data_IF_768423734051
#
_entry.id   IF_768423734051
#
_cell.length_a   1.000
_cell.length_b   1.000
_cell.length_c   1.000
_cell.angle_alpha   90.00
_cell.angle_beta   90.00
_cell.angle_gamma   90.00
#
_symmetry.space_group_name_H-M   'P 1'
#
loop_
_entity.id
_entity.type
_entity.pdbx_description
1 polymer ?
#
# COMPACT_ATOMS: atom_id res chain seq x y z
N UNK A 1 15.21 6.97 -0.69
CA UNK A 1 15.68 5.31 -0.58
C UNK A 1 16.71 4.55 -0.63
N UNK A 2 16.57 2.94 -0.02
CA UNK A 2 18.01 2.43 0.57
C UNK A 2 17.89 1.02 -0.06
N UNK A 3 19.04 0.68 -0.23
CA UNK A 3 19.41 -0.82 -0.46
C UNK A 3 19.93 -1.61 0.83
N UNK A 4 19.03 -2.58 0.60
CA UNK A 4 19.32 -3.16 1.64
C UNK A 4 21.02 -4.76 1.27
N UNK A 5 20.94 -4.36 2.79
CA UNK A 5 22.45 -5.36 2.29
C UNK A 5 22.15 -6.68 2.67
N UNK A 6 22.18 -7.69 1.21
CA UNK A 6 22.10 -8.95 1.57
C UNK A 6 22.59 -10.16 2.84
N UNK A 7 23.68 -9.50 3.30
CA UNK A 7 25.02 -10.19 3.85
C UNK A 7 24.86 -10.19 5.69
N UNK A 8 23.80 -9.02 5.51
CA UNK A 8 22.79 -8.42 7.19
C UNK A 8 21.65 -8.66 7.27
N UNK A 9 21.32 -9.19 6.19
CA UNK A 9 19.96 -9.07 6.18
C UNK A 9 19.33 -10.61 6.88
N UNK A 10 18.37 -10.63 7.35
CA UNK A 10 17.92 -11.63 8.53
C UNK A 10 17.30 -12.49 7.50
N UNK A 11 16.54 -12.16 6.67
CA UNK A 11 15.89 -12.64 5.28
C UNK A 11 16.29 -13.52 3.86
N UNK A 12 17.50 -12.95 3.85
CA UNK A 12 18.03 -13.18 2.87
C UNK A 12 18.17 -14.73 2.36
N UNK A 13 17.95 -15.75 2.74
CA UNK A 13 18.18 -17.11 2.83
C UNK A 13 16.85 -17.23 2.30
N UNK A 14 15.86 -16.77 2.90
CA UNK A 14 14.43 -16.94 2.35
C UNK A 14 13.98 -15.81 1.16
N UNK A 15 14.85 -14.73 1.02
CA UNK A 15 14.53 -14.22 -0.23
C UNK A 15 15.24 -15.17 -1.45
N UNK A 16 16.36 -15.59 -1.15
CA UNK A 16 16.82 -16.71 -2.15
C UNK A 16 16.27 -17.54 -2.68
N UNK A 17 15.10 -18.47 -1.71
CA UNK A 17 14.59 -19.50 -2.11
C UNK A 17 13.24 -18.64 -2.85
N UNK A 18 12.68 -18.05 -2.57
CA UNK A 18 11.54 -17.47 -3.25
C UNK A 18 11.61 -17.16 -3.96
N UNK A 19 12.72 -16.21 -4.18
CA UNK A 19 12.93 -15.32 -5.59
C UNK A 19 13.56 -16.66 -7.00
N UNK A 20 12.91 -17.70 -6.57
CA UNK A 20 13.26 -18.64 -7.77
C UNK A 20 11.89 -19.32 -8.09
N UNK A 21 11.07 -18.73 -7.31
CA UNK A 21 9.84 -19.64 -8.11
C UNK A 21 9.28 -18.43 -8.93
N UNK A 22 8.35 -18.93 -9.99
CA UNK A 22 7.57 -18.01 -11.14
C UNK A 22 6.67 -17.39 -10.38
N UNK A 23 5.89 -17.69 -9.43
CA UNK A 23 4.45 -17.42 -8.49
C UNK A 23 4.95 -17.29 -7.11
N UNK A 24 5.92 -16.33 -6.69
CA UNK A 24 6.30 -16.29 -4.62
C UNK A 24 4.95 -15.54 -4.12
N UNK A 25 4.01 -15.47 -4.45
CA UNK A 25 2.35 -14.94 -3.93
C UNK A 25 1.75 -15.76 -3.29
N UNK A 26 0.77 -15.44 -2.08
CA UNK A 26 -0.17 -15.96 -1.10
C UNK A 26 -1.36 -15.03 -1.57
N UNK A 27 -2.36 -15.65 -1.43
CA UNK A 27 -3.67 -14.53 -0.95
C UNK A 27 -4.45 -15.08 0.00
N UNK A 28 -4.99 -14.11 0.80
CA UNK A 28 -5.88 -13.73 2.37
C UNK A 28 -6.85 -12.96 2.14
N UNK A 29 -7.83 -13.58 2.54
CA UNK A 29 -9.21 -12.75 2.36
C UNK A 29 -9.81 -12.98 3.65
N UNK A 30 -10.18 -11.85 4.47
CA UNK A 30 -10.67 -12.00 5.98
C UNK A 30 -11.38 -10.36 6.42
N UNK A 31 -12.34 -10.96 6.92
CA UNK A 31 -13.53 -10.06 7.64
C UNK A 31 -12.97 -9.11 8.09
N UNK A 32 -13.22 -7.54 7.56
CA UNK A 32 -12.44 -6.28 8.49
C UNK A 32 -13.74 -5.63 9.04
N UNK A 33 -13.76 -5.73 10.54
CA UNK A 33 -14.88 -4.99 11.21
C UNK A 33 -14.91 -3.30 11.31
N UNK A 34 -16.08 -2.88 10.53
CA UNK A 34 -15.67 -1.52 9.85
C UNK A 34 -16.98 -0.90 11.05
N UNK A 35 -17.34 -1.34 11.92
CA UNK A 35 -18.86 -0.94 12.87
C UNK A 35 -18.02 0.29 13.38
N UNK A 36 -17.01 0.92 13.87
CA UNK A 36 -16.64 2.01 14.46
C UNK A 36 -16.18 3.22 13.07
N UNK A 37 -15.80 2.24 12.18
CA UNK A 37 -14.96 3.28 11.27
C UNK A 37 -15.90 4.02 10.12
N UNK A 38 -16.99 3.24 9.80
CA UNK A 38 -17.25 4.04 8.83
C UNK A 38 -18.68 4.95 9.30
N UNK A 39 -19.01 5.13 10.55
CA UNK A 39 -20.44 5.94 10.98
C UNK A 39 -19.03 7.29 11.08
N UNK A 40 -18.00 6.96 11.47
CA UNK A 40 -16.91 8.16 11.89
C UNK A 40 -16.46 9.36 10.39
N UNK A 41 -16.10 8.09 9.78
CA UNK A 41 -16.29 8.58 8.09
C UNK A 41 -17.09 9.35 7.76
N UNK A 42 -18.58 9.03 7.63
CA UNK A 42 -19.87 9.78 7.29
C UNK A 42 -20.13 10.95 8.48
N UNK A 43 -19.94 10.60 9.75
CA UNK A 43 -19.97 11.98 10.46
C UNK A 43 -18.98 12.75 9.93
N UNK A 44 -17.94 12.95 9.92
CA UNK A 44 -16.73 13.82 9.14
C UNK A 44 -17.01 13.93 8.00
N UNK A 45 -17.90 13.59 7.26
CA UNK A 45 -18.13 14.02 5.80
C UNK A 45 -17.03 13.76 4.90
N UNK A 46 -16.18 12.98 4.91
CA UNK A 46 -15.11 12.37 4.09
C UNK A 46 -15.36 11.15 3.30
N UNK A 47 -15.43 11.26 1.86
CA UNK A 47 -15.23 10.02 1.25
C UNK A 47 -14.90 8.89 1.96
N UNK A 48 -16.06 7.82 1.93
CA UNK A 48 -15.27 6.47 2.68
C UNK A 48 -14.02 5.57 1.62
N UNK A 49 -14.06 5.88 0.52
CA UNK A 49 -13.11 5.49 -0.53
C UNK A 49 -11.55 6.17 -0.19
N UNK A 50 -11.56 7.64 0.18
CA UNK A 50 -10.28 8.37 0.43
C UNK A 50 -10.06 7.57 1.49
N UNK A 51 -10.91 7.64 2.63
CA UNK A 51 -10.38 7.56 3.94
C UNK A 51 -9.95 5.65 4.34
N UNK A 52 -10.56 4.92 3.22
CA UNK A 52 -9.93 3.49 3.25
C UNK A 52 -8.70 3.78 2.96
N UNK A 53 -8.68 4.40 1.58
CA UNK A 53 -7.18 4.34 0.68
C UNK A 53 -6.42 4.89 1.86
N UNK A 54 -6.55 6.07 2.53
CA UNK A 54 -5.75 6.71 3.33
C UNK A 54 -5.25 5.12 4.41
N UNK A 55 -6.43 4.73 5.42
CA UNK A 55 -5.77 4.25 6.27
C UNK A 55 -5.07 2.72 5.82
N UNK A 56 -5.07 2.10 4.39
CA UNK A 56 -4.58 1.01 4.05
C UNK A 56 -3.04 1.56 3.33
N UNK A 57 -2.87 2.62 3.11
CA UNK A 57 -1.52 3.96 2.90
C UNK A 57 -0.20 3.60 4.16
N UNK A 58 -1.23 4.23 4.86
CA UNK A 58 -0.78 4.15 6.37
C UNK A 58 -0.26 3.32 6.72
N UNK A 59 -1.27 1.82 7.00
CA UNK A 59 -0.31 0.78 7.13
C UNK A 59 0.53 0.29 6.32
N UNK A 60 1.01 0.25 5.10
CA UNK A 60 1.53 -0.24 4.48
C UNK A 60 2.76 0.52 4.61
N UNK A 61 2.92 1.79 4.60
CA UNK A 61 3.58 2.63 4.77
C UNK A 61 4.13 2.38 6.85
N UNK A 62 3.77 1.85 7.38
CA UNK A 62 4.16 1.15 8.43
C UNK A 62 5.26 0.42 8.69
N UNK A 63 4.66 -0.31 7.75
CA UNK A 63 5.64 -1.97 8.04
C UNK A 63 6.51 -1.71 6.65
N UNK A 64 7.75 -1.80 7.10
CA UNK A 64 8.94 -1.61 6.67
C UNK A 64 9.33 -2.72 4.89
N UNK A 65 8.50 -3.80 5.15
CA UNK A 65 8.75 -5.07 4.12
C UNK A 65 7.87 -4.58 3.42
N UNK A 66 6.67 -4.02 2.91
CA UNK A 66 5.54 -3.05 2.17
C UNK A 66 5.84 -2.20 0.94
N UNK A 67 7.33 -1.96 1.71
CA UNK A 67 7.92 -0.68 0.81
C UNK A 67 9.42 -1.31 0.17
N UNK A 68 9.39 -2.54 0.29
CA UNK A 68 10.38 -3.39 -0.22
C UNK A 68 10.52 -3.63 -2.26
N UNK A 69 11.23 -3.51 -2.81
CA UNK A 69 10.97 -3.76 -4.23
C UNK A 69 12.28 -4.58 -4.20
N UNK A 70 12.29 -4.98 -5.90
CA UNK A 70 13.39 -6.18 -6.39
C UNK A 70 13.91 -4.90 -7.78
N UNK A 71 15.19 -4.39 -7.79
CA UNK A 71 15.62 -3.92 -8.69
C UNK A 71 16.55 -4.79 -9.12
N UNK A 72 16.78 -4.94 -10.52
CA UNK A 72 18.69 -5.34 -11.30
C UNK A 72 19.07 -6.48 -9.81
N UNK A 73 18.15 -7.16 -9.44
CA UNK A 73 18.48 -8.30 -8.35
C UNK A 73 18.93 -8.10 -7.23
N UNK A 74 18.68 -6.76 -6.95
CA UNK A 74 18.69 -5.93 -5.88
C UNK A 74 17.65 -5.63 -4.94
N UNK A 75 17.54 -6.03 -3.69
CA UNK A 75 16.27 -5.42 -2.60
C UNK A 75 16.34 -4.29 -2.06
N UNK A 76 15.65 -3.46 -2.25
CA UNK A 76 15.65 -1.85 -2.45
C UNK A 76 14.31 -1.78 -1.29
N UNK A 77 14.60 -1.12 -0.40
CA UNK A 77 13.25 -0.20 0.31
C UNK A 77 13.39 1.40 0.11
N UNK A 78 12.34 1.65 -0.37
CA UNK A 78 11.28 2.80 -0.15
C UNK A 78 10.95 3.75 0.64
N UNK A 79 11.57 4.75 0.92
CA UNK A 79 10.70 5.51 2.08
C UNK A 79 9.67 5.91 2.39
N UNK A 80 9.05 5.98 0.76
CA UNK A 80 7.26 6.45 1.02
C UNK A 80 7.13 5.45 -0.22
N UNK A 81 5.47 4.75 0.14
CA UNK A 81 4.83 4.13 -1.06
C UNK A 81 3.73 4.99 -1.12
N UNK A 82 3.61 5.21 -2.42
CA UNK A 82 2.16 5.87 -2.95
C UNK A 82 1.27 4.98 -3.13
N UNK A 83 -0.50 4.93 -2.50
CA UNK A 83 -1.38 4.05 -3.08
C UNK A 83 -1.41 4.31 -4.92
N UNK A 84 -2.12 3.36 -5.57
CA UNK A 84 -2.86 3.69 -7.06
C UNK A 84 -3.58 2.68 -7.03
N UNK A 85 -4.90 3.40 -7.05
CA UNK A 85 -6.02 3.27 -6.79
C UNK A 85 -7.45 2.82 -7.81
N UNK A 86 -8.22 1.64 -8.17
CA UNK A 86 -9.31 1.95 -9.52
C UNK A 86 -10.06 3.13 -9.01
N UNK A 87 -10.41 3.53 -10.15
CA UNK A 87 -11.46 4.73 -10.41
C UNK A 87 -12.52 4.13 -11.57
N UNK A 88 -13.55 4.56 -11.53
CA UNK A 88 -14.55 4.08 -12.36
C UNK A 88 -14.92 4.91 -13.32
N UNK A 89 -14.69 4.37 -14.28
CA UNK A 89 -15.19 5.95 -15.50
C UNK A 89 -16.24 5.29 -16.38
N UNK A 90 -16.95 6.08 -17.37
CA UNK A 90 -18.35 5.50 -18.16
C UNK A 90 -17.72 4.43 -18.98
N UNK A 91 -19.02 4.07 -19.27
CA UNK A 91 -19.18 2.78 -20.08
C UNK A 91 -18.46 1.58 -19.31
N UNK A 92 -18.93 1.99 -17.92
CA UNK A 92 -18.20 -0.05 -17.15
C UNK A 92 -16.91 -0.24 -17.17
N UNK A 93 -16.11 0.95 -17.37
CA UNK A 93 -14.65 0.80 -17.58
C UNK A 93 -14.13 1.55 -16.65
N UNK A 94 -12.31 1.20 -16.28
CA UNK A 94 -11.98 1.69 -15.08
C UNK A 94 -10.23 2.71 -15.48
N UNK A 95 -9.98 3.28 -14.48
CA UNK A 95 -8.60 3.69 -14.41
C UNK A 95 -7.46 3.18 -13.38
N UNK A 96 -6.70 4.00 -13.43
CA UNK A 96 -5.62 3.88 -12.57
C UNK A 96 -5.27 5.05 -11.74
N UNK A 97 -5.30 5.61 -10.68
CA UNK A 97 -5.04 7.12 -10.02
C UNK A 97 -4.01 6.55 -9.08
N UNK A 98 -2.71 7.34 -9.30
CA UNK A 98 -2.13 7.23 -8.14
C UNK A 98 -1.76 8.32 -7.43
N UNK A 99 -2.04 8.16 -5.88
CA UNK A 99 -1.96 9.48 -4.68
C UNK A 99 -1.19 9.58 -4.72
N UNK A 100 -0.17 11.17 -4.23
CA UNK A 100 0.55 11.30 -3.00
C UNK A 100 0.47 10.98 -1.87
N UNK A 101 0.66 9.73 -1.28
CA UNK A 101 0.81 9.49 0.18
C UNK A 101 1.31 10.66 0.99
N UNK A 102 0.24 11.16 2.30
CA UNK A 102 0.94 12.15 2.96
C UNK A 102 0.17 11.73 4.23
N UNK A 103 1.02 11.92 5.26
CA UNK A 103 0.83 11.07 7.06
C UNK A 103 0.31 11.69 7.47
N UNK A 104 -0.44 12.73 6.83
CA UNK A 104 -1.32 13.79 7.71
C UNK A 104 -2.83 13.61 6.96
N UNK A 105 -3.73 12.91 7.34
CA UNK A 105 -4.84 12.82 7.32
C UNK A 105 -5.66 13.92 6.00
N UNK A 106 -5.36 15.47 6.65
CA UNK A 106 -6.69 15.90 5.87
C UNK A 106 -5.49 16.64 5.14
N UNK A 107 -4.63 16.87 5.12
CA UNK A 107 -3.91 16.89 3.65
C UNK A 107 -3.53 15.95 2.55
N UNK A 108 -3.64 14.36 2.88
CA UNK A 108 -4.17 13.41 2.09
C UNK A 108 -5.26 13.25 1.05
N UNK A 109 -6.20 13.32 2.05
CA UNK A 109 -8.50 13.53 2.31
C UNK A 109 -8.21 14.90 0.55
N UNK A 110 -7.93 16.29 0.73
CA UNK A 110 -7.73 17.20 0.01
C UNK A 110 -6.97 17.07 -1.43
N UNK A 111 -6.02 16.19 -1.82
CA UNK A 111 -4.61 15.51 -2.89
C UNK A 111 -5.64 14.18 -3.25
N UNK A 112 -6.70 13.40 -2.62
CA UNK A 112 -6.97 12.55 -3.05
C UNK A 112 -8.54 12.46 -3.76
N UNK A 113 -9.41 13.91 -3.23
CA UNK A 113 -10.72 13.64 -3.89
C UNK A 113 -10.29 14.48 -4.86
#
# INVERSE_FOLDING_TARGET
>A
MRYINLETWPRHEHFKIFNTFDYPHFNMCANVDLTTFYPIVKQRGVSFTVAIVYVLSRASNAIPEFRYRIRARKVVEHEIVHPSTTILVDEDLFTFCTIDYIEDFSKFAVRAA
#
